data_IF_054289412798
#
_entry.id   IF_054289412798
#
_cell.length_a   1.000
_cell.length_b   1.000
_cell.length_c   1.000
_cell.angle_alpha   90.00
_cell.angle_beta   90.00
_cell.angle_gamma   90.00
#
_symmetry.space_group_name_H-M   'P 1'
#
loop_
_entity.id
_entity.type
_entity.pdbx_description
1 polymer ?
#
# COMPACT_ATOMS: atom_id res chain seq x y z
N UNK A 1 -39.68 -1.54 12.94
CA UNK A 1 -38.65 -1.52 11.95
C UNK A 1 -38.37 -0.98 11.10
N UNK A 2 -37.89 -0.09 10.36
CA UNK A 2 -38.31 1.06 9.11
C UNK A 2 -38.10 -0.26 8.03
N UNK A 3 -38.86 0.51 7.09
CA UNK A 3 -38.48 -0.30 5.21
C UNK A 3 -37.47 -0.08 4.76
N UNK A 4 -36.78 -0.84 3.88
CA UNK A 4 -35.44 -0.54 3.46
C UNK A 4 -35.28 0.60 1.92
N UNK A 5 -37.01 0.64 1.58
CA UNK A 5 -37.32 1.96 0.71
C UNK A 5 -37.50 3.28 0.97
N UNK A 6 -36.84 3.36 2.36
CA UNK A 6 -36.37 4.84 3.00
C UNK A 6 -34.99 4.77 2.60
N UNK A 7 -33.83 4.40 2.03
CA UNK A 7 -32.47 4.98 1.93
C UNK A 7 -32.64 5.59 0.78
N UNK A 8 -31.40 6.68 0.99
CA UNK A 8 -31.40 7.59 -0.07
C UNK A 8 -30.60 7.27 -0.84
N UNK A 9 -30.28 7.47 -2.66
CA UNK A 9 -30.10 7.11 -3.71
C UNK A 9 -28.39 7.18 -3.70
N UNK A 10 -27.87 7.73 -2.62
CA UNK A 10 -26.20 7.89 -2.09
C UNK A 10 -25.90 6.34 -1.21
N UNK A 11 -26.46 5.80 -0.46
CA UNK A 11 -26.72 4.83 0.00
C UNK A 11 -25.76 5.33 1.53
N UNK A 12 -25.56 6.63 1.86
CA UNK A 12 -25.02 7.45 2.37
C UNK A 12 -26.50 8.02 3.82
N UNK A 13 -26.36 6.98 5.25
CA UNK A 13 -27.58 8.17 6.23
C UNK A 13 -26.93 9.49 6.37
N UNK A 14 -28.26 10.54 6.16
CA UNK A 14 -27.81 11.68 6.35
C UNK A 14 -27.05 11.56 8.47
N UNK A 15 -27.67 10.87 8.86
CA UNK A 15 -26.85 11.11 10.31
C UNK A 15 -25.52 10.98 10.63
N UNK A 16 -24.72 10.31 9.14
CA UNK A 16 -23.54 9.93 9.38
C UNK A 16 -22.77 11.39 8.29
N UNK A 17 -23.46 11.91 7.28
CA UNK A 17 -23.26 13.15 6.71
C UNK A 17 -22.83 14.02 8.14
N UNK A 18 -24.35 14.68 8.69
CA UNK A 18 -24.36 15.46 9.49
C UNK A 18 -23.26 15.16 10.91
N UNK A 19 -22.30 14.40 11.10
CA UNK A 19 -21.69 14.16 11.59
C UNK A 19 -20.49 14.32 11.14
N UNK A 20 -20.12 14.60 10.01
CA UNK A 20 -18.40 14.09 9.00
C UNK A 20 -18.78 15.76 9.29
N UNK A 21 -17.50 16.67 10.32
CA UNK A 21 -16.94 18.09 10.14
C UNK A 21 -15.76 17.81 8.94
N UNK A 22 -16.21 18.25 7.69
CA UNK A 22 -14.91 18.58 7.10
C UNK A 22 -14.06 20.31 7.29
N UNK A 23 -13.63 20.11 7.94
CA UNK A 23 -12.73 21.75 8.11
C UNK A 23 -11.38 21.24 7.55
N UNK A 24 -11.20 22.38 6.75
CA UNK A 24 -10.34 22.67 5.91
C UNK A 24 -9.28 23.69 6.70
N UNK A 25 -8.22 23.48 7.39
CA UNK A 25 -7.53 24.64 8.06
C UNK A 25 -6.11 23.34 8.30
N UNK A 26 -5.23 24.45 8.24
CA UNK A 26 -3.72 23.60 8.93
C UNK A 26 -3.34 23.76 10.15
N UNK A 27 -4.31 24.29 11.32
CA UNK A 27 -3.93 24.38 12.10
C UNK A 27 -4.71 23.09 12.89
N UNK A 28 -5.41 22.31 12.54
CA UNK A 28 -5.35 21.14 13.17
C UNK A 28 -4.59 19.50 13.01
N UNK A 29 -3.61 19.83 11.90
CA UNK A 29 -3.19 18.84 11.63
C UNK A 29 -1.63 18.74 12.83
N UNK A 30 -1.76 19.24 13.64
CA UNK A 30 -1.11 19.22 14.85
C UNK A 30 -1.47 18.36 16.00
N UNK A 31 -3.47 18.32 16.30
CA UNK A 31 -3.69 17.90 16.93
C UNK A 31 -4.23 16.16 16.87
N UNK A 32 -4.27 15.99 15.41
CA UNK A 32 -4.30 14.32 15.25
C UNK A 32 -3.01 13.86 15.49
N UNK A 33 -1.87 14.23 15.09
CA UNK A 33 -0.73 14.08 15.71
C UNK A 33 -0.19 14.05 16.93
N UNK A 34 -0.83 14.17 17.81
CA UNK A 34 -0.81 13.78 18.89
C UNK A 34 -0.35 12.83 19.74
N UNK A 35 0.87 12.28 19.75
CA UNK A 35 1.53 10.71 19.71
C UNK A 35 2.40 10.11 19.27
N UNK A 36 2.92 10.84 18.02
CA UNK A 36 3.28 10.24 17.47
C UNK A 36 4.92 11.36 17.30
N UNK A 37 6.24 10.47 17.16
CA UNK A 37 7.16 11.54 17.24
C UNK A 37 7.12 12.81 16.45
N UNK A 38 7.10 13.79 17.40
CA UNK A 38 7.25 15.37 16.43
C UNK A 38 8.15 14.98 15.52
N UNK A 39 7.35 16.27 14.27
CA UNK A 39 8.64 16.19 13.04
C UNK A 39 9.27 17.24 13.38
N UNK A 40 10.88 16.64 13.09
CA UNK A 40 12.29 17.75 13.82
C UNK A 40 11.77 19.03 12.59
N UNK A 41 10.86 18.83 11.47
CA UNK A 41 10.50 19.93 10.94
C UNK A 41 10.09 21.20 11.81
N UNK A 42 9.45 20.95 12.85
CA UNK A 42 8.46 21.53 13.61
C UNK A 42 8.92 22.27 15.18
N UNK A 43 10.93 22.30 14.95
CA UNK A 43 11.60 22.80 15.95
C UNK A 43 12.25 23.68 15.33
N UNK A 44 12.16 24.80 15.06
CA UNK A 44 13.03 26.12 14.56
C UNK A 44 15.31 25.61 15.07
N UNK A 45 14.76 25.37 16.29
CA UNK A 45 16.49 25.04 16.99
C UNK A 45 16.93 24.03 16.74
N UNK A 46 16.15 22.87 15.81
CA UNK A 46 17.21 22.02 15.40
C UNK A 46 17.53 22.13 13.62
N UNK A 47 17.94 23.01 13.95
CA UNK A 47 18.85 23.27 12.35
C UNK A 47 20.03 22.96 12.93
N UNK A 48 20.85 22.38 11.75
CA UNK A 48 22.15 22.29 11.70
C UNK A 48 23.08 21.20 12.44
N UNK A 49 22.60 19.61 12.89
CA UNK A 49 23.90 19.04 12.61
C UNK A 49 23.06 17.94 11.24
N UNK A 50 24.03 17.38 9.90
CA UNK A 50 23.93 16.58 9.15
C UNK A 50 22.80 17.49 7.86
N UNK A 51 23.64 17.31 6.60
CA UNK A 51 22.95 17.56 5.49
C UNK A 51 21.22 16.72 4.98
N UNK A 52 20.81 17.07 5.88
CA UNK A 52 19.24 16.58 5.73
C UNK A 52 18.44 17.29 4.53
N UNK A 53 18.16 17.66 3.80
CA UNK A 53 17.28 18.10 2.91
C UNK A 53 15.81 17.59 3.32
N UNK A 54 14.89 18.70 3.82
CA UNK A 54 13.45 18.12 3.94
C UNK A 54 13.05 17.82 2.59
N UNK A 55 12.15 16.79 2.41
CA UNK A 55 11.27 16.12 1.34
C UNK A 55 9.84 16.71 1.96
N UNK A 56 9.21 17.39 1.02
CA UNK A 56 7.77 17.92 0.96
C UNK A 56 6.92 16.46 -0.06
N UNK A 57 6.21 15.92 0.33
CA UNK A 57 5.23 15.05 -0.25
C UNK A 57 4.30 15.90 -0.41
N UNK A 58 3.88 15.47 -1.90
CA UNK A 58 2.64 16.17 -2.51
C UNK A 58 1.91 15.43 -3.81
N UNK A 59 0.81 15.14 -3.26
CA UNK A 59 -0.21 14.11 -3.88
C UNK A 59 -1.27 14.90 -4.72
N UNK A 60 -1.11 14.32 -5.82
CA UNK A 60 -2.68 14.24 -6.77
C UNK A 60 -3.57 13.08 -6.89
N UNK A 61 -4.69 13.16 -5.73
CA UNK A 61 -5.29 12.50 -5.77
C UNK A 61 -6.78 12.63 -6.86
N UNK A 62 -7.14 11.95 -7.45
CA UNK A 62 -8.13 11.62 -8.97
C UNK A 62 -9.58 11.75 -8.04
N UNK A 63 -10.02 13.37 -7.63
CA UNK A 63 -11.35 13.45 -7.05
C UNK A 63 -12.75 12.50 -7.29
N UNK A 64 -12.37 12.51 -9.45
CA UNK A 64 -13.46 12.32 -9.83
C UNK A 64 -14.04 10.86 -10.65
N UNK A 65 -12.79 9.90 -10.16
CA UNK A 65 -12.68 8.51 -10.13
C UNK A 65 -12.42 8.81 -12.01
N UNK A 66 -12.29 9.91 -13.04
CA UNK A 66 -11.68 9.73 -14.32
C UNK A 66 -10.52 9.46 -14.35
N UNK A 67 -10.35 7.60 -15.80
CA UNK A 67 -9.14 7.26 -15.63
C UNK A 67 -8.27 8.03 -16.43
N UNK A 68 -7.27 9.01 -15.03
CA UNK A 68 -6.21 9.82 -15.32
C UNK A 68 -4.70 9.12 -16.19
N UNK A 69 -4.39 9.54 -16.93
CA UNK A 69 -3.00 8.71 -16.87
C UNK A 69 -1.94 9.26 -16.10
N UNK A 70 -1.19 7.76 -15.91
CA UNK A 70 0.45 8.74 -14.71
C UNK A 70 1.16 9.88 -15.56
N UNK A 71 0.92 9.92 -16.81
CA UNK A 71 1.73 10.75 -17.57
C UNK A 71 0.93 12.05 -17.58
N UNK A 72 -0.15 11.82 -17.08
CA UNK A 72 -0.80 13.00 -17.33
C UNK A 72 -0.71 14.04 -15.89
N UNK A 73 -1.17 13.33 -14.69
CA UNK A 73 -0.78 13.55 -13.48
C UNK A 73 0.85 13.65 -13.00
N UNK A 74 1.82 13.57 -14.04
CA UNK A 74 3.21 13.78 -13.88
C UNK A 74 3.74 15.06 -14.55
N UNK A 75 3.14 15.21 -16.03
CA UNK A 75 3.18 16.63 -16.36
C UNK A 75 1.95 17.48 -16.07
N UNK A 76 1.02 17.56 -15.14
CA UNK A 76 0.52 18.62 -14.56
C UNK A 76 1.42 18.90 -12.85
N UNK A 77 1.91 17.82 -12.31
CA UNK A 77 2.71 18.11 -11.45
C UNK A 77 3.73 18.96 -11.48
N UNK A 78 4.41 18.69 -13.06
CA UNK A 78 5.41 19.50 -13.60
C UNK A 78 5.10 20.68 -13.79
N UNK A 79 4.43 20.93 -14.16
CA UNK A 79 3.86 22.53 -14.44
C UNK A 79 3.04 23.21 -13.54
N UNK A 80 2.63 23.01 -12.06
CA UNK A 80 2.37 23.69 -11.31
C UNK A 80 3.88 23.73 -10.06
N UNK A 81 4.62 22.88 -10.01
CA UNK A 81 5.58 23.22 -9.62
C UNK A 81 6.57 24.62 -10.27
N UNK A 82 6.38 24.63 -11.93
CA UNK A 82 7.46 25.84 -12.42
C UNK A 82 6.32 26.65 -12.33
N UNK A 83 5.21 26.44 -12.19
CA UNK A 83 4.35 28.16 -12.43
C UNK A 83 4.25 28.71 -10.96
N UNK A 84 4.70 28.25 -10.06
CA UNK A 84 4.76 28.71 -8.46
C UNK A 84 5.89 29.15 -8.43
N UNK A 85 7.09 28.96 -9.13
CA UNK A 85 8.37 29.29 -8.88
C UNK A 85 8.56 30.70 -8.69
N UNK A 86 7.29 31.50 -9.09
CA UNK A 86 7.48 32.69 -10.35
C UNK A 86 7.96 34.06 -8.80
N UNK A 87 7.92 33.97 -7.64
CA UNK A 87 8.15 34.88 -6.58
C UNK A 87 9.15 34.26 -5.92
N UNK A 88 10.57 33.72 -6.25
CA UNK A 88 11.88 34.37 -5.05
C UNK A 88 13.18 33.15 -5.72
N UNK A 89 14.40 33.60 -6.22
CA UNK A 89 15.35 33.17 -5.98
C UNK A 89 15.64 32.19 -5.32
N UNK A 90 15.48 31.11 -4.90
CA UNK A 90 15.95 29.95 -4.57
C UNK A 90 16.81 28.89 -5.56
N UNK A 91 18.35 28.96 -5.00
CA UNK A 91 18.88 27.74 -6.18
C UNK A 91 18.00 26.34 -6.32
N UNK A 92 18.00 26.31 -7.63
CA UNK A 92 18.11 25.11 -8.10
C UNK A 92 17.15 24.31 -7.23
N UNK A 93 16.15 24.29 -7.01
CA UNK A 93 14.91 23.30 -5.94
C UNK A 93 15.35 21.80 -6.85
N UNK A 94 16.00 20.89 -5.90
CA UNK A 94 15.99 19.75 -7.07
C UNK A 94 14.53 18.99 -7.31
N UNK A 95 13.95 18.93 -7.55
CA UNK A 95 12.22 18.30 -7.70
C UNK A 95 12.86 17.09 -8.44
N UNK A 96 12.63 16.01 -7.07
CA UNK A 96 12.81 14.81 -7.44
C UNK A 96 11.65 13.99 -7.72
N UNK A 97 11.19 13.88 -9.38
CA UNK A 97 10.08 12.91 -9.65
C UNK A 97 9.83 11.25 -9.29
N UNK A 98 9.65 10.92 -8.44
CA UNK A 98 9.35 9.64 -7.91
C UNK A 98 8.41 8.75 -9.21
N UNK A 99 8.64 8.67 -10.70
CA UNK A 99 7.42 7.88 -10.98
C UNK A 99 7.08 6.87 -10.96
N UNK A 100 5.89 6.48 -10.53
CA UNK A 100 5.01 5.09 -10.51
C UNK A 100 4.46 4.81 -12.00
N UNK A 101 4.55 3.31 -11.72
CA UNK A 101 4.08 2.87 -13.19
C UNK A 101 2.54 2.63 -12.53
N UNK A 102 1.42 2.64 -13.22
CA UNK A 102 -0.06 2.32 -13.09
C UNK A 102 -0.35 0.68 -13.22
N UNK A 103 0.68 -0.10 -13.41
CA UNK A 103 0.63 -1.97 -13.10
C UNK A 103 1.24 -2.33 -11.88
N UNK A 104 0.29 -2.86 -11.23
CA UNK A 104 1.22 -3.32 -9.57
C UNK A 104 2.63 -4.12 -10.77
N UNK A 105 3.94 -4.47 -9.84
CA UNK A 105 4.70 -5.43 -9.59
C UNK A 105 4.58 -6.51 -9.40
N UNK A 106 4.95 -7.68 -10.24
CA UNK A 106 4.55 -9.37 -9.91
C UNK A 106 5.42 -8.92 -8.59
N UNK A 107 5.48 -9.87 -7.78
CA UNK A 107 5.86 -10.45 -6.54
C UNK A 107 6.46 -11.60 -6.41
N UNK A 108 6.22 -12.53 -7.47
CA UNK A 108 6.55 -13.37 -7.63
C UNK A 108 7.52 -13.88 -8.85
N UNK A 109 8.81 -14.80 -8.39
CA UNK A 109 9.96 -14.80 -8.92
C UNK A 109 10.87 -13.39 -9.51
N UNK A 110 10.34 -12.61 -8.78
CA UNK A 110 10.98 -11.07 -9.15
C UNK A 110 11.91 -10.71 -7.71
N UNK A 111 13.41 -11.00 -8.01
CA UNK A 111 14.78 -11.43 -7.22
C UNK A 111 14.81 -9.91 -7.31
N UNK A 112 14.59 -8.47 -8.35
CA UNK A 112 14.82 -7.21 -7.76
C UNK A 112 14.00 -6.26 -7.17
N UNK A 113 12.78 -7.16 -6.52
CA UNK A 113 11.74 -6.48 -5.98
C UNK A 113 12.21 -5.93 -4.28
N UNK A 114 12.89 -7.02 -3.77
CA UNK A 114 13.53 -6.96 -2.11
C UNK A 114 14.72 -5.65 -2.71
N UNK A 115 15.45 -5.79 -3.80
CA UNK A 115 16.69 -5.25 -3.89
C UNK A 115 16.07 -3.30 -4.05
N UNK A 116 15.15 -3.42 -5.17
CA UNK A 116 14.31 -1.75 -5.08
C UNK A 116 13.47 -1.41 -4.09
N UNK A 117 13.13 -1.84 -2.96
CA UNK A 117 12.30 -1.83 -2.21
C UNK A 117 13.34 -1.40 -1.20
N UNK A 118 14.69 -1.75 -0.48
CA UNK A 118 15.54 -1.56 0.15
C UNK A 118 17.01 -1.60 -0.15
N UNK A 119 17.01 -0.23 -0.87
CA UNK A 119 18.05 0.18 -1.55
C UNK A 119 19.59 0.22 -0.53
N UNK A 120 19.33 0.26 0.72
CA UNK A 120 19.83 0.43 1.88
C UNK A 120 20.19 -0.65 2.62
N UNK A 121 19.61 -1.38 2.47
CA UNK A 121 19.68 -3.24 2.98
C UNK A 121 20.20 -3.56 2.06
N UNK A 122 20.23 -3.48 1.06
CA UNK A 122 20.59 -4.61 -0.28
C UNK A 122 21.68 -3.66 -0.97
N UNK A 123 22.92 -3.51 -0.19
CA UNK A 123 23.82 -2.60 -1.16
C UNK A 123 24.88 -3.23 -2.39
N UNK A 124 24.86 -2.27 -3.68
CA UNK A 124 25.01 -2.35 -4.69
C UNK A 124 24.00 -3.45 -5.75
N UNK A 125 22.43 -3.47 -4.87
CA UNK A 125 21.78 -4.33 -5.70
C UNK A 125 22.09 -5.70 -5.80
N UNK A 126 22.51 -6.18 -4.74
CA UNK A 126 22.83 -7.74 -5.24
C UNK A 126 22.39 -8.08 -3.56
N UNK A 127 22.17 -9.56 -3.12
CA UNK A 127 22.07 -10.13 -2.18
C UNK A 127 20.67 -10.53 -1.89
N UNK A 128 20.05 -10.29 -3.00
CA UNK A 128 18.56 -10.71 -2.76
C UNK A 128 17.69 -12.02 -2.74
N UNK A 129 16.98 -12.25 -2.32
CA UNK A 129 16.32 -14.17 -2.47
C UNK A 129 15.91 -13.78 -3.33
N UNK A 130 15.87 -15.38 -3.64
CA UNK A 130 15.52 -16.14 -5.12
C UNK A 130 16.72 -15.40 -6.03
N UNK A 131 17.56 -14.83 -5.81
CA UNK A 131 19.05 -14.68 -6.73
C UNK A 131 18.84 -15.77 -7.37
N UNK A 132 18.84 -15.91 -8.78
CA UNK A 132 19.34 -17.38 -10.15
C UNK A 132 20.36 -17.21 -10.35
N UNK A 133 21.22 -16.03 -10.18
CA UNK A 133 22.53 -16.23 -10.33
C UNK A 133 23.39 -16.86 -8.71
N UNK A 134 22.87 -17.53 -7.84
CA UNK A 134 23.65 -18.04 -6.93
C UNK A 134 23.61 -19.78 -7.27
N UNK A 135 24.84 -20.02 -7.07
CA UNK A 135 25.29 -21.13 -7.28
C UNK A 135 24.28 -22.33 -6.14
N UNK A 136 23.87 -21.81 -5.34
CA UNK A 136 23.12 -23.19 -4.51
C UNK A 136 21.93 -22.59 -4.24
N UNK A 137 20.71 -22.97 -4.81
CA UNK A 137 19.58 -22.57 -4.38
C UNK A 137 18.97 -22.51 -2.90
N UNK A 138 19.06 -21.30 -2.39
CA UNK A 138 18.30 -21.16 -0.90
C UNK A 138 16.83 -20.57 -1.08
N UNK A 139 16.37 -21.71 -0.33
CA UNK A 139 14.42 -21.04 0.33
C UNK A 139 14.31 -20.11 0.70
N UNK A 140 13.25 -19.24 -0.03
CA UNK A 140 12.79 -18.11 0.32
C UNK A 140 12.79 -17.43 2.05
N UNK A 141 12.00 -18.41 2.41
CA UNK A 141 12.02 -18.70 3.65
C UNK A 141 13.53 -18.48 5.17
N UNK A 142 14.02 -19.36 4.38
CA UNK A 142 15.76 -19.90 4.78
C UNK A 142 16.49 -18.75 4.58
N UNK A 143 16.13 -18.20 3.69
CA UNK A 143 17.03 -17.01 3.13
C UNK A 143 16.52 -15.64 4.03
N UNK A 144 15.17 -15.45 4.23
CA UNK A 144 14.24 -13.83 4.61
C UNK A 144 14.77 -14.61 6.35
N UNK A 145 14.95 -15.58 6.92
CA UNK A 145 15.72 -16.05 8.34
C UNK A 145 17.09 -15.60 8.53
N UNK A 146 18.11 -15.95 7.63
CA UNK A 146 19.42 -15.53 7.65
C UNK A 146 19.73 -14.11 7.48
N UNK A 147 18.77 -13.25 6.96
CA UNK A 147 18.55 -12.09 6.82
C UNK A 147 18.23 -11.03 7.86
N UNK A 148 17.00 -11.93 8.59
CA UNK A 148 16.58 -11.26 9.85
C UNK A 148 17.49 -11.62 11.22
N UNK A 149 18.66 -12.72 11.08
CA UNK A 149 19.53 -13.21 11.94
C UNK A 149 21.22 -11.93 11.47
N UNK A 150 20.90 -11.66 10.57
CA UNK A 150 22.14 -10.98 9.90
C UNK A 150 23.03 -10.37 11.65
N UNK A 151 24.82 -10.38 10.72
CA UNK A 151 25.56 -10.32 12.32
C UNK A 151 25.10 -8.30 12.88
N UNK A 152 25.26 -7.73 12.12
CA UNK A 152 24.65 -6.29 12.20
C UNK A 152 23.00 -5.53 12.21
N UNK A 153 22.19 -7.00 12.37
CA UNK A 153 20.86 -6.76 12.78
C UNK A 153 20.10 -5.50 11.77
N UNK A 154 21.09 -4.85 10.39
CA UNK A 154 20.14 -4.11 10.16
C UNK A 154 18.71 -4.33 9.49
N UNK A 155 18.75 -5.69 8.72
CA UNK A 155 17.45 -6.51 8.41
C UNK A 155 16.21 -6.34 9.68
N UNK A 156 16.70 -6.41 10.54
CA UNK A 156 15.85 -6.90 11.83
C UNK A 156 15.11 -5.26 12.09
N UNK A 157 15.97 -4.49 12.34
CA UNK A 157 15.90 -2.92 12.70
C UNK A 157 15.36 -2.16 11.36
N UNK A 158 15.18 -2.80 10.35
CA UNK A 158 14.83 -1.92 9.41
C UNK A 158 13.04 -1.74 9.84
N UNK A 159 12.49 -0.19 9.64
CA UNK A 159 11.27 -0.01 10.17
C UNK A 159 9.98 -0.72 9.17
N UNK A 160 10.60 -1.25 8.12
CA UNK A 160 9.25 -1.96 7.27
C UNK A 160 9.86 -3.29 6.52
N UNK A 161 10.95 -3.50 6.36
CA UNK A 161 11.65 -4.78 5.97
C UNK A 161 10.98 -6.26 6.55
N UNK A 162 10.74 -5.92 8.17
CA UNK A 162 9.86 -7.57 8.57
C UNK A 162 8.47 -7.42 8.13
N UNK A 163 7.56 -6.00 7.88
CA UNK A 163 6.63 -6.09 7.61
C UNK A 163 6.48 -6.62 6.30
N UNK A 164 7.16 -6.20 5.25
CA UNK A 164 7.32 -6.44 4.06
C UNK A 164 7.51 -7.74 3.46
N UNK A 165 8.22 -8.61 4.55
CA UNK A 165 8.89 -9.39 4.28
C UNK A 165 7.57 -10.40 4.33
N UNK A 166 7.09 -10.21 5.73
CA UNK A 166 6.43 -11.34 6.24
C UNK A 166 4.81 -11.19 5.63
N UNK A 167 4.18 -9.70 5.17
CA UNK A 167 3.55 -10.18 4.04
C UNK A 167 3.32 -10.54 2.80
N UNK A 168 4.58 -10.82 2.62
CA UNK A 168 5.05 -11.57 0.86
C UNK A 168 4.53 -12.81 1.55
N UNK A 169 5.43 -13.39 2.30
CA UNK A 169 5.40 -15.07 2.99
C UNK A 169 3.61 -15.30 3.07
N UNK A 170 3.12 -14.52 3.57
CA UNK A 170 1.44 -14.68 4.16
C UNK A 170 0.98 -14.76 2.51
N UNK A 171 0.98 -13.85 2.02
CA UNK A 171 0.68 -13.95 0.63
C UNK A 171 0.51 -15.59 -0.34
N UNK A 172 1.69 -15.37 -0.61
CA UNK A 172 2.29 -16.56 -1.16
C UNK A 172 2.00 -17.86 -0.51
N UNK A 173 2.20 -18.35 0.46
CA UNK A 173 1.62 -19.38 1.29
C UNK A 173 -0.49 -19.49 0.94
N UNK A 174 -1.02 -18.70 1.23
CA UNK A 174 -2.48 -18.12 1.06
C UNK A 174 -3.04 -18.32 -0.71
N UNK A 175 -2.16 -17.78 -1.11
CA UNK A 175 -2.31 -17.90 -3.24
C UNK A 175 -1.62 -19.58 -3.52
N UNK A 176 -0.35 -20.32 -2.88
CA UNK A 176 -0.02 -21.08 -2.63
C UNK A 176 -1.50 -22.53 -2.70
N UNK A 177 -2.28 -22.16 -1.30
CA UNK A 177 -3.05 -23.58 -0.73
C UNK A 177 -4.50 -23.10 -1.60
N UNK A 178 -4.63 -21.74 -2.14
CA UNK A 178 -6.03 -21.45 -2.84
C UNK A 178 -5.76 -22.05 -4.30
N UNK A 179 -4.41 -22.04 -4.82
CA UNK A 179 -4.21 -22.78 -6.13
C UNK A 179 -4.47 -24.49 -6.21
N UNK A 180 -3.99 -24.98 -5.08
CA UNK A 180 -3.66 -26.40 -4.72
C UNK A 180 -5.54 -26.42 -4.54
N UNK A 181 -6.11 -26.09 -4.14
CA UNK A 181 -7.76 -25.82 -3.73
C UNK A 181 -8.37 -25.83 -5.25
N UNK A 182 -8.09 -25.19 -5.98
CA UNK A 182 -8.86 -24.75 -6.92
C UNK A 182 -8.56 -25.68 -8.28
N UNK A 183 -6.94 -25.88 -8.09
CA UNK A 183 -6.60 -27.38 -9.19
C UNK A 183 -7.27 -28.87 -8.71
N UNK A 184 -8.04 -28.86 -8.09
CA UNK A 184 -8.68 -30.01 -7.39
C UNK A 184 -10.06 -30.36 -8.71
N UNK A 185 -10.49 -31.29 -8.92
CA UNK A 185 -11.58 -31.74 -10.15
C UNK A 185 -13.13 -31.44 -9.40
N UNK A 186 -12.68 -31.99 -7.95
CA UNK A 186 -14.05 -31.39 -6.96
C UNK A 186 -14.67 -29.80 -7.24
N UNK A 187 -13.41 -29.12 -7.18
CA UNK A 187 -13.37 -27.60 -7.47
C UNK A 187 -13.89 -27.42 -8.66
N UNK A 188 -13.69 -27.34 -9.62
CA UNK A 188 -13.84 -27.54 -10.96
C UNK A 188 -15.17 -28.01 -11.73
N UNK A 189 -15.42 -29.14 -10.99
CA UNK A 189 -17.03 -29.84 -10.62
C UNK A 189 -18.22 -28.49 -10.03
N UNK A 190 -17.98 -28.33 -9.10
CA UNK A 190 -18.68 -27.46 -8.14
C UNK A 190 -18.70 -25.63 -8.40
N UNK A 191 -17.28 -25.31 -9.11
CA UNK A 191 -17.08 -24.01 -9.90
C UNK A 191 -18.30 -23.79 -10.35
N UNK A 192 -19.00 -24.46 -11.04
CA UNK A 192 -20.58 -23.91 -12.15
C UNK A 192 -21.70 -23.91 -11.27
N UNK A 193 -21.78 -24.28 -10.12
CA UNK A 193 -23.12 -24.67 -9.05
C UNK A 193 -22.36 -23.26 -8.32
N UNK A 194 -20.98 -22.93 -7.76
CA UNK A 194 -20.95 -21.60 -7.35
C UNK A 194 -21.34 -20.42 -7.75
N UNK A 195 -20.98 -20.15 -9.49
CA UNK A 195 -21.40 -19.34 -10.47
C UNK A 195 -23.17 -19.11 -10.57
N UNK A 196 -23.89 -19.99 -10.34
CA UNK A 196 -25.35 -20.21 -10.51
C UNK A 196 -25.96 -20.00 -9.01
N UNK A 197 -25.09 -19.87 -8.20
CA UNK A 197 -25.82 -19.20 -7.10
C UNK A 197 -25.97 -17.27 -7.01
N UNK A 198 -27.24 -17.84 -6.62
CA UNK A 198 -27.48 -16.35 -6.47
C UNK A 198 -27.89 -15.71 -4.66
N UNK A 199 -28.24 -14.19 -4.48
CA UNK A 199 -28.71 -14.05 -3.44
C UNK A 199 -29.72 -14.72 -2.68
N UNK A 200 -30.93 -14.70 -3.72
CA UNK A 200 -32.27 -15.59 -2.68
C UNK A 200 -31.49 -16.98 -2.31
N UNK A 201 -30.36 -17.59 -3.20
CA UNK A 201 -30.01 -19.19 -2.45
C UNK A 201 -29.67 -19.02 -1.13
N UNK A 202 -28.90 -17.86 -1.10
CA UNK A 202 -28.43 -17.48 -0.02
C UNK A 202 -29.24 -17.44 1.29
N UNK A 203 -29.67 -16.38 1.04
CA UNK A 203 -31.39 -15.81 2.42
C UNK A 203 -31.85 -17.18 2.19
N UNK A 204 -32.64 -17.90 1.42
CA UNK A 204 -33.27 -19.43 2.02
C UNK A 204 -32.45 -20.52 2.50
N UNK A 205 -31.19 -20.21 2.35
CA UNK A 205 -30.22 -20.96 3.23
C UNK A 205 -29.96 -20.63 4.77
N UNK A 206 -29.79 -19.34 4.84
CA UNK A 206 -30.08 -18.57 6.10
C UNK A 206 -31.13 -18.51 6.89
N UNK A 207 -32.32 -19.10 6.22
CA UNK A 207 -33.41 -18.72 6.89
C UNK A 207 -33.81 -20.14 7.17
N UNK A 208 -33.16 -21.47 6.48
CA UNK A 208 -33.26 -22.94 6.88
C UNK A 208 -32.54 -22.93 7.93
N UNK A 209 -31.12 -22.33 8.44
CA UNK A 209 -30.41 -22.97 9.76
C UNK A 209 -30.60 -21.72 10.45
N UNK A 210 -31.39 -20.68 10.57
CA UNK A 210 -32.29 -19.74 12.19
C UNK A 210 -33.79 -20.77 12.42
N UNK A 211 -34.11 -21.06 11.49
CA UNK A 211 -35.57 -22.14 11.79
C UNK A 211 -34.86 -23.36 12.64
N UNK A 212 -33.88 -23.96 12.45
CA UNK A 212 -33.07 -25.08 13.08
C UNK A 212 -32.70 -24.92 14.26
N UNK A 213 -32.37 -23.86 14.36
CA UNK A 213 -31.27 -24.12 16.24
C UNK A 213 -32.89 -23.39 17.09
#
# INVERSE_FOLDING_TARGET
MKSIAQLPEDDIPESIMSTIELKIGEEENSSERVGYVSDPLTNPMESTTSDTIPINNSGVLDVNGSTVSCDEITNYIVQKIKHDGAKEQMDSEHVYLIPHSSKPVNEYFNPKLLLGLHPTLFCYGRGSPEDQSRPLEIKLREHIRYLLSYNDRRFETNHSFIFVVFNLLQRRDACFHAQLIATRPYFRSSAHEFHSLNSKDIEMALDSISKKT
#
